data_IF_210428797467
#
_entry.id   IF_210428797467
#
_cell.length_a   1.000
_cell.length_b   1.000
_cell.length_c   1.000
_cell.angle_alpha   90.00
_cell.angle_beta   90.00
_cell.angle_gamma   90.00
#
_symmetry.space_group_name_H-M   'P 1'
#
loop_
_entity.id
_entity.type
_entity.pdbx_description
1 polymer ?
#
# COMPACT_ATOMS: atom_id res chain seq x y z
N UNK A 1 -6.90 -0.08 -15.31
CA UNK A 1 -7.34 -0.60 -13.80
C UNK A 1 -6.38 0.89 -13.03
N UNK A 2 -6.98 1.18 -11.72
CA UNK A 2 -6.48 2.13 -11.09
C UNK A 2 -7.33 1.85 -9.61
N UNK A 3 -6.84 2.89 -8.64
CA UNK A 3 -7.51 2.54 -7.23
C UNK A 3 -7.38 4.12 -6.88
N UNK A 4 -8.58 4.33 -6.46
CA UNK A 4 -9.02 5.70 -5.82
C UNK A 4 -9.33 5.76 -4.42
N UNK A 5 -8.36 6.80 -3.82
CA UNK A 5 -8.71 7.45 -2.54
C UNK A 5 -9.88 8.24 -2.87
N UNK A 6 -10.57 7.87 -1.53
CA UNK A 6 -12.09 8.77 -1.10
C UNK A 6 -12.44 8.75 0.25
N UNK A 7 -13.23 9.84 0.86
CA UNK A 7 -13.40 10.05 2.19
C UNK A 7 -14.26 8.52 2.86
N UNK A 8 -14.36 7.51 2.02
CA UNK A 8 -14.84 6.94 2.77
C UNK A 8 -13.51 5.53 2.74
N UNK A 9 -12.52 5.83 2.41
CA UNK A 9 -11.13 5.29 2.53
C UNK A 9 -10.84 5.52 3.98
N UNK A 10 -11.17 6.62 4.48
CA UNK A 10 -10.61 7.92 5.14
C UNK A 10 -10.42 6.37 6.86
N UNK A 11 -9.63 6.64 7.34
CA UNK A 11 -9.41 6.00 8.78
C UNK A 11 -9.09 6.83 9.94
N UNK A 12 -9.26 7.88 9.52
CA UNK A 12 -9.47 8.98 10.81
C UNK A 12 -7.99 9.49 11.27
N UNK A 13 -7.15 9.36 11.10
CA UNK A 13 -5.98 9.51 11.71
C UNK A 13 -5.01 9.90 10.17
N UNK A 14 -4.98 11.68 10.21
CA UNK A 14 -4.20 12.24 8.76
C UNK A 14 -3.12 11.92 8.59
N UNK A 15 -2.12 11.44 9.35
CA UNK A 15 -1.27 11.14 8.21
C UNK A 15 -1.15 9.68 8.05
N UNK A 16 -2.08 8.77 8.10
CA UNK A 16 -2.24 7.54 7.31
C UNK A 16 -2.87 7.84 6.31
N UNK A 17 -3.96 8.86 6.86
CA UNK A 17 -4.80 9.11 5.36
C UNK A 17 -4.31 9.79 4.16
N UNK A 18 -3.04 10.58 4.31
CA UNK A 18 -2.64 11.37 3.71
C UNK A 18 -1.79 10.06 3.32
N UNK A 19 -0.81 9.60 3.56
CA UNK A 19 -0.10 8.30 3.25
C UNK A 19 -0.96 7.58 2.16
N UNK A 20 -1.93 6.71 2.47
CA UNK A 20 -3.00 6.86 1.66
C UNK A 20 -2.91 6.83 0.52
N UNK A 21 -3.22 8.41 0.39
CA UNK A 21 -3.88 9.06 -0.38
C UNK A 21 -2.38 8.86 -1.51
N UNK A 22 -0.69 9.07 -1.19
CA UNK A 22 0.33 9.07 -1.91
C UNK A 22 0.51 7.65 -2.41
N UNK A 23 0.27 6.81 -1.73
CA UNK A 23 0.41 5.35 -1.47
C UNK A 23 -0.16 5.58 -2.85
N UNK A 24 -1.43 5.46 -3.67
CA UNK A 24 -1.95 5.10 -4.30
C UNK A 24 -1.90 6.01 -5.53
N UNK A 25 -1.34 7.46 -5.74
CA UNK A 25 -0.82 7.90 -6.55
C UNK A 25 -0.01 7.11 -7.05
N UNK A 26 1.04 6.70 -6.19
CA UNK A 26 2.56 5.83 -6.90
C UNK A 26 2.01 4.90 -7.57
N UNK A 27 0.84 3.99 -6.74
CA UNK A 27 0.26 2.69 -7.50
C UNK A 27 -0.07 3.14 -8.91
N UNK A 28 -1.06 4.08 -8.86
CA UNK A 28 -1.36 4.82 -9.91
C UNK A 28 -0.47 4.76 -11.19
N UNK A 29 0.63 5.35 -10.73
CA UNK A 29 1.99 5.91 -11.80
C UNK A 29 2.09 4.92 -12.40
N UNK A 30 2.64 3.77 -11.46
CA UNK A 30 2.97 2.38 -11.81
C UNK A 30 2.32 1.32 -12.96
N UNK A 31 0.78 1.66 -12.79
CA UNK A 31 -0.04 0.77 -13.44
C UNK A 31 -0.37 1.06 -14.71
N UNK A 32 -0.47 2.82 -14.75
CA UNK A 32 -0.34 3.57 -15.89
C UNK A 32 0.38 3.19 -17.17
N UNK A 33 2.04 3.67 -16.53
CA UNK A 33 3.42 3.02 -17.18
C UNK A 33 3.44 1.78 -17.32
N UNK A 34 2.97 0.42 -17.43
CA UNK A 34 2.62 -0.92 -17.69
C UNK A 34 1.80 -0.60 -18.55
N UNK A 35 0.47 0.10 -18.30
CA UNK A 35 -0.74 -0.08 -19.48
C UNK A 35 0.25 0.42 -20.93
N UNK A 36 0.95 1.59 -20.79
CA UNK A 36 1.13 2.02 -21.94
C UNK A 36 2.57 0.98 -22.66
N UNK A 37 2.56 0.15 -21.69
CA UNK A 37 3.66 -0.93 -22.37
C UNK A 37 5.00 0.03 -22.33
N UNK A 38 5.43 0.84 -21.45
CA UNK A 38 6.81 1.16 -20.99
C UNK A 38 7.90 0.44 -21.34
N UNK A 39 8.72 1.14 -21.64
CA UNK A 39 10.40 -0.03 -21.79
C UNK A 39 10.23 -0.20 -19.73
N UNK A 40 10.90 -0.99 -19.39
CA UNK A 40 11.64 -1.87 -18.43
C UNK A 40 12.67 -0.60 -17.50
N UNK A 41 13.46 0.16 -18.53
CA UNK A 41 13.89 0.92 -17.56
C UNK A 41 13.21 2.25 -17.26
N UNK A 42 11.86 2.49 -17.65
CA UNK A 42 11.29 3.41 -17.81
C UNK A 42 10.49 2.73 -16.21
N UNK A 43 10.05 1.63 -16.15
CA UNK A 43 9.34 1.28 -14.94
C UNK A 43 10.01 0.71 -13.57
N UNK A 44 11.13 0.58 -13.51
CA UNK A 44 11.85 0.21 -12.33
C UNK A 44 11.76 1.52 -11.77
N UNK A 45 12.20 2.69 -11.95
CA UNK A 45 12.09 3.44 -11.18
C UNK A 45 11.11 3.94 -10.03
N UNK A 46 9.68 3.63 -10.80
CA UNK A 46 7.97 3.11 -10.41
C UNK A 46 8.44 2.52 -9.22
N UNK A 47 8.77 1.07 -9.36
CA UNK A 47 8.83 0.40 -8.70
C UNK A 47 9.48 0.37 -7.82
N UNK A 48 10.73 1.20 -7.53
CA UNK A 48 11.63 1.85 -6.27
C UNK A 48 10.95 2.78 -5.53
N UNK A 49 10.15 3.77 -6.16
CA UNK A 49 9.58 4.74 -5.78
C UNK A 49 8.00 4.08 -4.50
N UNK A 50 7.47 3.30 -5.02
CA UNK A 50 6.66 2.33 -4.64
C UNK A 50 7.18 1.38 -3.56
N UNK A 51 8.24 0.54 -3.92
CA UNK A 51 8.68 -0.43 -2.22
C UNK A 51 9.17 0.42 -1.32
N UNK A 52 9.66 1.78 -1.88
CA UNK A 52 10.15 2.31 -1.00
C UNK A 52 8.89 3.40 0.34
N UNK A 53 7.95 3.60 -0.51
CA UNK A 53 7.05 4.28 0.40
C UNK A 53 6.51 2.87 1.20
N UNK A 54 6.20 2.07 0.45
CA UNK A 54 5.22 0.93 1.15
C UNK A 54 6.26 0.24 2.27
N UNK A 55 7.30 0.65 2.10
CA UNK A 55 8.26 0.04 3.38
C UNK A 55 8.17 1.60 4.68
N UNK A 56 8.07 2.16 4.21
CA UNK A 56 7.42 3.72 5.00
C UNK A 56 6.26 3.45 5.55
N UNK A 57 5.41 3.39 4.77
CA UNK A 57 4.09 3.14 5.96
C UNK A 57 3.90 2.30 6.13
N UNK A 58 4.32 1.38 6.11
CA UNK A 58 3.94 0.15 6.85
C UNK A 58 5.19 -0.07 8.28
N UNK A 59 6.14 0.66 8.03
CA UNK A 59 7.18 0.78 9.27
C UNK A 59 6.43 1.59 9.78
N UNK A 60 5.51 2.77 9.61
CA UNK A 60 5.09 4.09 10.93
C UNK A 60 3.80 2.98 11.20
N UNK A 61 2.85 2.28 10.84
CA UNK A 61 1.90 1.81 10.86
C UNK A 61 2.26 1.02 12.40
N UNK A 62 3.25 0.53 12.18
CA UNK A 62 4.14 -0.60 13.05
C UNK A 62 4.52 0.06 14.10
N UNK A 63 5.26 1.20 13.81
CA UNK A 63 5.44 2.17 15.03
C UNK A 63 4.55 2.33 15.94
N UNK A 64 3.33 2.73 15.46
CA UNK A 64 2.29 3.16 16.06
C UNK A 64 1.59 2.29 17.14
N UNK A 65 1.70 0.86 16.10
CA UNK A 65 0.86 -0.62 16.82
C UNK A 65 1.89 -0.61 17.60
N UNK A 66 2.71 -0.53 17.92
CA UNK A 66 3.89 -0.91 19.09
C UNK A 66 3.69 -0.28 20.22
N UNK A 67 3.42 1.40 20.01
CA UNK A 67 3.42 2.18 21.01
C UNK A 67 2.15 2.49 21.81
N UNK A 68 0.95 2.03 20.89
CA UNK A 68 -0.18 1.70 21.58
C UNK A 68 -0.31 0.40 21.72
N UNK A 69 0.18 -0.50 21.61
CA UNK A 69 -0.21 -1.96 22.29
C UNK A 69 -1.57 -2.78 21.65
N UNK A 70 -1.59 -2.40 20.46
CA UNK A 70 -2.57 -2.36 19.61
C UNK A 70 -2.83 -3.87 19.64
N UNK A 71 -3.94 -4.18 19.57
CA UNK A 71 -4.76 -5.85 19.94
C UNK A 71 -3.79 -7.11 18.92
N UNK A 72 -4.66 -5.80 17.90
CA UNK A 72 -4.47 -6.95 16.61
C UNK A 72 -3.12 -6.89 15.57
N UNK A 73 -2.21 -6.25 16.57
CA UNK A 73 -0.98 -6.02 15.97
C UNK A 73 -0.52 -6.93 15.09
N UNK A 74 -0.24 -8.48 15.74
CA UNK A 74 0.08 -9.30 14.89
C UNK A 74 -0.41 -9.71 13.66
N UNK A 75 -1.91 -9.93 13.71
CA UNK A 75 -2.43 -10.31 12.30
C UNK A 75 -2.28 -8.89 11.34
N UNK A 76 -2.28 -7.59 11.24
CA UNK A 76 -2.30 -6.30 10.46
C UNK A 76 -0.53 -6.57 10.56
N UNK A 77 0.30 -7.02 10.90
CA UNK A 77 1.71 -6.94 10.54
C UNK A 77 1.90 -8.55 9.36
N UNK A 78 1.11 -9.17 9.95
CA UNK A 78 0.66 -10.62 8.80
C UNK A 78 0.28 -10.68 7.62
N UNK A 79 -0.86 -9.61 7.26
CA UNK A 79 -0.86 -8.89 6.41
C UNK A 79 -0.35 -7.94 5.56
N UNK A 80 0.67 -7.32 6.12
CA UNK A 80 1.64 -6.65 5.86
C UNK A 80 2.92 -7.22 5.08
N UNK A 81 3.58 -8.80 5.92
CA UNK A 81 4.35 -9.61 4.89
C UNK A 81 3.75 -9.81 4.05
N UNK A 82 2.74 -10.47 3.92
CA UNK A 82 1.80 -11.12 2.69
C UNK A 82 2.08 -10.10 1.45
N UNK A 83 1.84 -8.88 1.99
CA UNK A 83 1.85 -7.37 0.57
C UNK A 83 3.33 -7.70 -0.06
N UNK A 84 4.04 -7.32 1.14
CA UNK A 84 5.34 -7.48 0.66
C UNK A 84 5.88 -8.60 -0.12
N UNK A 85 5.96 -9.56 0.65
CA UNK A 85 6.65 -10.76 -0.07
C UNK A 85 5.43 -11.33 -1.54
N UNK A 86 4.71 -10.78 -2.19
CA UNK A 86 4.06 -10.73 -2.95
C UNK A 86 4.93 -9.51 -4.01
N UNK A 87 4.21 -8.31 -3.62
CA UNK A 87 4.55 -7.56 -4.19
C UNK A 87 6.07 -8.24 -4.65
N UNK A 88 7.09 -8.23 -3.80
CA UNK A 88 8.52 -8.77 -4.78
C UNK A 88 8.66 -9.77 -5.52
N UNK A 89 7.93 -10.99 -5.41
CA UNK A 89 8.09 -11.89 -6.14
C UNK A 89 7.61 -10.92 -8.18
N UNK A 90 6.49 -10.13 -7.58
CA UNK A 90 5.89 -9.66 -9.09
C UNK A 90 6.76 -8.28 -9.63
N UNK A 91 7.54 -7.84 -8.55
CA UNK A 91 8.69 -6.72 -9.12
C UNK A 91 9.57 -7.67 -9.56
N UNK A 92 10.15 -8.41 -9.23
CA UNK A 92 11.12 -8.99 -9.52
C UNK A 92 11.04 -9.79 -11.19
N UNK A 93 9.74 -10.39 -11.33
CA UNK A 93 10.05 -10.97 -12.12
C UNK A 93 9.33 -9.84 -13.02
N UNK A 94 8.75 -8.55 -13.46
CA UNK A 94 8.92 -7.61 -13.78
C UNK A 94 10.49 -6.87 -14.63
N UNK A 95 11.16 -6.77 -13.14
CA UNK A 95 12.61 -6.88 -13.52
C UNK A 95 13.52 -7.41 -14.52
N UNK A 96 12.85 -8.86 -14.24
CA UNK A 96 13.59 -9.76 -15.32
C UNK A 96 12.92 -10.08 -17.00
N UNK A 97 11.94 -10.09 -16.88
CA UNK A 97 11.52 -10.35 -17.81
C UNK A 97 10.51 -9.34 -18.76
N UNK A 98 10.53 -8.01 -17.84
CA UNK A 98 9.64 -6.81 -18.53
C UNK A 98 8.47 -6.86 -18.24
N UNK A 99 7.97 -6.20 -18.85
CA UNK A 99 6.22 -5.84 -18.60
C UNK A 99 5.59 -6.80 -20.19
N UNK A 100 4.09 -7.27 -19.33
CA UNK A 100 3.41 -8.34 -19.90
C UNK A 100 2.23 -7.63 -19.34
N UNK A 101 1.07 -8.13 -20.15
CA UNK A 101 -0.60 -8.29 -20.09
C UNK A 101 -0.62 -8.89 -18.77
N UNK A 102 -0.09 -10.41 -18.22
CA UNK A 102 -0.26 -11.02 -17.20
C UNK A 102 0.38 -10.35 -16.35
N UNK A 103 1.60 -9.72 -16.06
CA UNK A 103 2.39 -8.94 -14.89
C UNK A 103 1.23 -7.66 -14.64
N UNK A 104 0.67 -7.41 -16.00
CA UNK A 104 0.24 -6.02 -15.52
C UNK A 104 -1.11 -6.79 -14.34
N UNK A 105 -1.99 -7.36 -15.20
CA UNK A 105 -3.02 -8.07 -14.22
C UNK A 105 -2.85 -8.52 -12.74
N UNK A 106 -1.46 -9.17 -12.91
CA UNK A 106 -1.41 -9.91 -11.25
C UNK A 106 -1.22 -8.24 -10.25
N UNK A 107 -0.52 -7.59 -10.70
CA UNK A 107 0.09 -6.33 -10.12
C UNK A 107 -0.89 -5.51 -9.60
N UNK A 108 -2.01 -5.25 -10.72
CA UNK A 108 -3.47 -4.79 -10.48
C UNK A 108 -3.88 -4.97 -9.49
N UNK A 109 -4.54 -6.07 -9.53
CA UNK A 109 -5.04 -7.16 -8.31
C UNK A 109 -4.30 -7.15 -7.08
N UNK A 110 -3.32 -7.08 -6.76
CA UNK A 110 -2.35 -7.02 -5.67
C UNK A 110 -2.38 -5.08 -5.01
N UNK A 111 -1.94 -4.40 -6.04
CA UNK A 111 -2.38 -3.06 -5.98
C UNK A 111 -3.54 -2.42 -6.03
N UNK A 112 -4.55 -2.95 -6.58
CA UNK A 112 -5.95 -2.38 -6.36
C UNK A 112 -6.94 -2.70 -5.92
N UNK A 113 -6.47 -4.35 -5.25
CA UNK A 113 -8.69 -4.91 -4.69
C UNK A 113 -7.48 -5.29 -3.28
N UNK A 114 -6.18 -5.88 -3.66
CA UNK A 114 -5.69 -6.37 -2.11
C UNK A 114 -5.64 -4.64 -0.75
N UNK A 115 -5.22 -4.11 -1.77
CA UNK A 115 -4.65 -2.84 -0.77
C UNK A 115 -6.16 -2.10 -0.25
N UNK A 116 -6.92 -1.94 -1.55
CA UNK A 116 -8.40 -1.61 -1.19
C UNK A 116 -8.99 -1.65 -0.10
N UNK A 117 -9.03 -3.15 -0.06
CA UNK A 117 -9.80 -3.99 1.02
C UNK A 117 -8.39 -4.10 2.70
N UNK A 118 -7.39 -3.99 2.42
CA UNK A 118 -6.62 -3.60 3.78
C UNK A 118 -7.05 -2.59 4.14
N UNK A 119 -7.20 -1.11 3.66
CA UNK A 119 -7.40 -0.22 4.21
C UNK A 119 -8.37 0.40 4.86
N UNK A 120 -9.61 -1.00 3.82
CA UNK A 120 -10.85 0.02 3.98
C UNK A 120 -11.56 -1.24 5.13
N UNK A 121 -10.80 -2.47 5.58
CA UNK A 121 -11.31 -2.90 6.67
C UNK A 121 -10.22 -3.10 8.07
N UNK A 122 -8.84 -3.45 7.23
CA UNK A 122 -7.85 -3.71 8.36
C UNK A 122 -7.33 -2.44 8.98
N UNK A 123 -6.99 -1.52 7.93
CA UNK A 123 -6.13 0.00 8.77
C UNK A 123 -7.68 0.85 9.28
N UNK A 124 -8.87 0.56 8.99
CA UNK A 124 -9.82 1.53 9.46
C UNK A 124 -10.06 0.68 10.78
N UNK A 125 -9.85 -0.52 11.47
CA UNK A 125 -9.57 -0.99 12.58
C UNK A 125 -8.83 -0.50 13.32
N UNK A 126 -7.52 -0.02 12.95
CA UNK A 126 -6.25 0.52 13.23
C UNK A 126 -6.65 1.93 13.54
N UNK A 127 -7.50 2.29 13.03
CA UNK A 127 -7.75 4.12 13.20
C UNK A 127 -8.39 4.04 13.97
N UNK A 128 -9.81 3.26 14.65
CA UNK A 128 -10.94 3.03 15.46
C UNK A 128 -9.87 3.67 16.41
N UNK A 129 -9.22 2.11 16.66
CA UNK A 129 -8.44 1.73 18.32
C UNK A 129 -7.34 3.24 18.42
N UNK A 130 -7.22 3.96 17.67
CA UNK A 130 -5.89 4.99 17.75
C UNK A 130 -6.47 6.25 18.48
N UNK A 131 -8.07 6.67 17.35
CA UNK A 131 -9.04 7.42 18.27
C UNK A 131 -9.55 7.33 19.00
N UNK A 132 -9.91 5.60 19.67
CA UNK A 132 -10.44 5.54 21.06
C UNK A 132 -9.47 5.55 21.85
N UNK A 133 -7.91 5.43 21.72
CA UNK A 133 -6.91 5.64 22.49
C UNK A 133 -6.52 6.77 22.59
N UNK A 134 -6.75 7.88 22.04
CA UNK A 134 -6.69 9.07 22.26
C UNK A 134 -5.16 9.73 21.56
N UNK A 135 -4.25 8.55 20.40
CA UNK A 135 -3.60 8.16 19.78
C UNK A 135 -3.44 9.37 18.58
N UNK A 136 -4.89 9.73 18.17
CA UNK A 136 -4.78 9.97 16.91
C UNK A 136 -3.93 11.67 16.72
N UNK A 137 -3.38 12.30 15.91
CA UNK A 137 -3.31 13.53 15.85
C UNK A 137 -4.12 13.83 15.61
N UNK A 138 -4.11 15.48 16.78
CA UNK A 138 -5.64 16.03 16.23
C UNK A 138 -5.70 17.10 15.11
N UNK A 139 -6.20 16.99 14.79
CA UNK A 139 -6.89 17.81 13.37
C UNK A 139 -6.10 19.56 13.63
#
# INVERSE_FOLDING_TARGET
MAIIWTPRLAVGVPQIDTEHQELFARVNRLLEAMQQARARQELEPLLDFLAAYVAVHFGGEKALMQAHRYPAAAEHLAQHAYFVEEFKVLADQLRVEGPSALLTVRLGRLLCEWLRDHVSSTDRKLGEFLRSAGAAPKA
#
